data_IF_071045148431
#
_entry.id   IF_071045148431
#
_cell.length_a   1.000
_cell.length_b   1.000
_cell.length_c   1.000
_cell.angle_alpha   90.00
_cell.angle_beta   90.00
_cell.angle_gamma   90.00
#
_symmetry.space_group_name_H-M   'P 1'
#
loop_
_entity.id
_entity.type
_entity.pdbx_description
1 polymer ?
#
# COMPACT_ATOMS: atom_id res chain seq x y z
N UNK A 1 -0.47 9.15 -23.61
CA UNK A 1 0.09 7.94 -23.27
C UNK A 1 -0.18 6.46 -23.97
N UNK A 2 0.70 6.05 -25.19
CA UNK A 2 1.09 4.98 -25.62
C UNK A 2 0.21 4.01 -24.92
N UNK A 3 -0.72 3.17 -25.69
CA UNK A 3 -1.63 2.23 -24.97
C UNK A 3 -0.77 0.87 -24.16
N UNK A 4 0.66 1.05 -24.77
CA UNK A 4 1.40 -0.01 -23.88
C UNK A 4 1.68 0.53 -22.89
N UNK A 5 2.50 1.93 -22.30
CA UNK A 5 2.29 2.62 -21.04
C UNK A 5 1.48 2.21 -20.03
N UNK A 6 0.04 3.05 -20.52
CA UNK A 6 -0.99 2.61 -20.03
C UNK A 6 -1.26 0.82 -19.38
N UNK A 7 -1.48 -0.26 -20.10
CA UNK A 7 -1.13 -1.28 -19.94
C UNK A 7 -0.09 -1.51 -18.48
N UNK A 8 1.54 -1.21 -18.63
CA UNK A 8 2.49 -1.54 -17.79
C UNK A 8 1.79 -0.45 -16.68
N UNK A 9 1.44 0.61 -16.58
CA UNK A 9 0.94 1.32 -15.45
C UNK A 9 -0.32 0.84 -14.83
N UNK A 10 -1.54 0.03 -15.46
CA UNK A 10 -2.35 -0.84 -14.66
C UNK A 10 -1.42 -2.24 -13.89
N UNK A 11 -0.72 -2.98 -14.94
CA UNK A 11 -0.42 -3.80 -14.28
C UNK A 11 0.50 -3.81 -12.89
N UNK A 12 1.18 -2.77 -13.05
CA UNK A 12 2.16 -2.62 -11.89
C UNK A 12 0.75 -1.86 -10.90
N UNK A 13 -0.14 -1.51 -11.09
CA UNK A 13 -1.14 -0.37 -10.04
C UNK A 13 -1.69 -2.12 -9.26
N UNK A 14 -1.88 -2.52 -10.07
CA UNK A 14 -2.76 -3.61 -9.74
C UNK A 14 -1.95 -5.11 -9.01
N UNK A 15 -0.56 -4.87 -9.21
CA UNK A 15 0.14 -5.93 -8.56
C UNK A 15 0.52 -5.32 -7.01
N UNK A 16 0.96 -4.10 -7.18
CA UNK A 16 1.36 -3.14 -6.40
C UNK A 16 0.15 -3.08 -4.79
N UNK A 17 -1.06 -2.84 -5.59
CA UNK A 17 -2.55 -3.26 -4.40
C UNK A 17 -3.00 -4.68 -4.09
N UNK A 18 -2.51 -5.33 -5.06
CA UNK A 18 -2.66 -7.02 -4.76
C UNK A 18 -2.30 -7.26 -3.74
N UNK A 19 -0.75 -6.81 -3.28
CA UNK A 19 0.45 -7.21 -2.65
C UNK A 19 -0.19 -6.52 -1.38
N UNK A 20 -0.03 -5.20 -1.43
CA UNK A 20 -0.94 -4.21 -0.03
C UNK A 20 -2.05 -4.75 0.63
N UNK A 21 -3.35 -5.28 -0.23
CA UNK A 21 -4.27 -6.27 0.31
C UNK A 21 -4.05 -7.02 0.99
N UNK A 22 -3.53 -8.03 0.11
CA UNK A 22 -3.04 -9.41 0.47
C UNK A 22 -2.20 -9.31 1.84
N UNK A 23 -0.88 -8.31 2.62
CA UNK A 23 0.01 -8.42 3.26
C UNK A 23 -0.34 -7.73 4.42
N UNK A 24 -1.99 -7.02 4.48
CA UNK A 24 -2.50 -6.20 5.33
C UNK A 24 -3.21 -7.32 6.39
N UNK A 25 -3.84 -8.47 5.59
CA UNK A 25 -4.81 -9.30 5.76
C UNK A 25 -3.10 -10.66 6.41
N UNK A 26 -2.82 -10.59 5.70
CA UNK A 26 -1.63 -12.28 5.92
C UNK A 26 -1.02 -12.17 7.02
N UNK A 27 -0.37 -10.75 7.15
CA UNK A 27 0.36 -10.50 8.47
C UNK A 27 0.18 -10.92 9.49
N UNK A 28 -0.88 -10.14 9.58
CA UNK A 28 -1.37 -10.13 11.49
C UNK A 28 -2.08 -11.86 11.52
N UNK A 29 -2.68 -12.48 10.85
CA UNK A 29 -2.91 -14.22 10.64
C UNK A 29 -1.61 -15.24 10.82
N UNK A 30 -0.75 -14.62 10.25
CA UNK A 30 0.51 -14.90 10.27
C UNK A 30 0.95 -15.25 12.00
N UNK A 31 0.86 -13.98 12.07
CA UNK A 31 1.46 -13.30 13.33
C UNK A 31 0.57 -14.16 14.76
N UNK A 32 -0.92 -14.43 14.11
CA UNK A 32 -1.21 -15.09 14.84
C UNK A 32 -1.33 -16.59 15.40
N UNK A 33 -1.25 -17.15 14.14
CA UNK A 33 -0.41 -18.25 13.50
C UNK A 33 1.03 -18.91 14.20
N UNK A 34 2.09 -17.64 14.21
CA UNK A 34 3.15 -17.72 15.21
C UNK A 34 2.98 -17.87 16.52
N UNK A 35 1.96 -18.23 16.86
CA UNK A 35 1.59 -17.59 18.85
C UNK A 35 1.57 -16.56 19.17
N UNK A 36 1.63 -15.54 18.39
CA UNK A 36 1.84 -13.94 19.09
C UNK A 36 0.35 -13.60 19.98
N UNK A 37 0.44 -12.83 20.70
CA UNK A 37 -0.42 -12.42 21.71
C UNK A 37 -1.32 -11.19 20.55
N UNK A 38 -2.76 -11.76 20.68
CA UNK A 38 -4.04 -10.39 20.69
C UNK A 38 -3.68 -9.69 20.52
N UNK A 39 -2.71 -8.81 21.24
CA UNK A 39 -2.60 -7.38 21.81
C UNK A 39 -1.09 -6.93 20.31
N UNK A 40 -0.43 -7.83 20.31
CA UNK A 40 0.55 -7.20 19.31
C UNK A 40 0.04 -7.24 18.02
N UNK A 41 -1.15 -8.48 17.92
CA UNK A 41 -1.23 -8.60 16.32
C UNK A 41 -2.34 -7.24 16.26
N UNK A 42 -3.27 -6.75 17.19
CA UNK A 42 -4.35 -5.72 17.64
C UNK A 42 -3.13 -4.53 17.09
N UNK A 43 -1.95 -4.03 18.03
CA UNK A 43 -1.43 -3.22 17.53
C UNK A 43 -0.28 -2.83 16.12
N UNK A 44 -0.04 -4.40 15.30
CA UNK A 44 -0.12 -4.20 13.86
C UNK A 44 -0.91 -3.95 13.02
N UNK A 45 -2.22 -4.34 13.40
CA UNK A 45 -3.53 -3.80 12.51
C UNK A 45 -3.58 -2.44 12.83
N UNK A 46 -3.75 -1.82 14.04
CA UNK A 46 -3.28 -0.41 14.14
C UNK A 46 -2.69 0.41 13.02
N UNK A 47 -1.20 0.26 13.36
CA UNK A 47 0.00 0.65 12.74
C UNK A 47 -0.85 0.89 10.86
N UNK A 48 -0.55 -0.74 10.59
CA UNK A 48 -1.45 -0.79 8.63
C UNK A 48 -2.67 0.51 8.91
N UNK A 49 -3.63 0.43 9.66
CA UNK A 49 -4.80 1.62 9.71
C UNK A 49 -3.89 2.95 9.59
N UNK A 50 -3.53 3.51 10.86
CA UNK A 50 -2.94 4.78 11.25
C UNK A 50 -1.70 5.09 9.83
N UNK A 51 -1.21 3.87 9.06
CA UNK A 51 -0.17 4.95 8.49
C UNK A 51 -0.69 5.43 7.17
N UNK A 52 -1.66 4.91 6.47
CA UNK A 52 -2.28 5.22 5.62
C UNK A 52 -3.25 6.69 5.56
N UNK A 53 -4.16 6.47 6.79
CA UNK A 53 -3.94 8.40 7.43
C UNK A 53 -2.79 9.49 7.32
N UNK A 54 -1.91 9.15 7.94
CA UNK A 54 -1.34 10.37 8.19
C UNK A 54 -0.69 10.10 6.51
N UNK A 55 -0.39 9.05 5.75
CA UNK A 55 0.71 9.27 4.10
C UNK A 55 -0.14 9.94 3.40
N UNK A 56 -1.43 9.67 3.20
CA UNK A 56 -2.33 9.63 2.23
C UNK A 56 -2.46 10.71 1.39
N UNK A 57 -2.60 12.12 2.40
CA UNK A 57 -2.86 13.75 2.25
C UNK A 57 -1.72 13.66 1.90
N UNK A 58 -0.23 13.87 2.79
CA UNK A 58 0.60 14.33 1.58
C UNK A 58 1.67 13.92 0.42
N UNK A 59 1.14 12.64 0.48
CA UNK A 59 1.17 11.62 -0.71
C UNK A 59 0.21 12.03 -2.20
N UNK A 60 -1.28 12.36 -1.79
CA UNK A 60 -1.82 12.96 -2.39
C UNK A 60 -1.62 14.54 -3.02
N UNK A 61 -0.72 15.26 -2.08
CA UNK A 61 -0.79 16.64 -2.61
C UNK A 61 0.71 16.75 -3.10
N UNK A 62 1.39 15.62 -2.53
CA UNK A 62 2.88 15.83 -3.81
C UNK A 62 2.40 14.99 -5.17
N UNK A 63 1.81 14.25 -5.56
CA UNK A 63 1.08 13.43 -6.16
C UNK A 63 0.67 14.51 -7.55
N UNK A 64 -0.58 15.68 -6.91
CA UNK A 64 -1.16 16.62 -7.63
C UNK A 64 -0.03 17.80 -8.32
N UNK A 65 0.80 17.94 -7.50
CA UNK A 65 2.19 18.94 -7.18
C UNK A 65 2.91 18.77 -8.62
N UNK A 66 3.28 17.53 -8.89
CA UNK A 66 4.10 16.86 -9.51
C UNK A 66 3.56 15.98 -10.97
N UNK A 67 2.71 15.55 -11.32
CA UNK A 67 1.63 14.91 -11.97
C UNK A 67 2.48 13.59 -12.20
N UNK A 68 2.07 12.67 -13.38
CA UNK A 68 2.45 12.07 -13.26
C UNK A 68 3.79 11.17 -14.20
N UNK A 69 4.25 12.63 -14.47
CA UNK A 69 5.69 12.73 -15.51
C UNK A 69 7.32 13.04 -14.93
N UNK A 70 6.80 13.21 -13.59
CA UNK A 70 8.00 13.66 -12.93
C UNK A 70 8.68 12.56 -11.56
N UNK A 71 8.12 11.41 -11.35
CA UNK A 71 8.87 10.24 -10.57
C UNK A 71 9.59 9.49 -11.36
N UNK A 72 9.74 9.38 -12.48
CA UNK A 72 10.09 9.03 -13.56
C UNK A 72 10.75 9.74 -14.85
N UNK A 73 11.63 10.75 -14.21
CA UNK A 73 13.07 10.59 -15.48
C UNK A 73 13.82 9.08 -15.29
#
# INVERSE_FOLDING_TARGET
>A
MRSAELARLISGHICLHACMAGTRMAAPLLALRDGHSAMNVGVLLALFALAPVFLALPAGRFADRHGLKRPMR
#
